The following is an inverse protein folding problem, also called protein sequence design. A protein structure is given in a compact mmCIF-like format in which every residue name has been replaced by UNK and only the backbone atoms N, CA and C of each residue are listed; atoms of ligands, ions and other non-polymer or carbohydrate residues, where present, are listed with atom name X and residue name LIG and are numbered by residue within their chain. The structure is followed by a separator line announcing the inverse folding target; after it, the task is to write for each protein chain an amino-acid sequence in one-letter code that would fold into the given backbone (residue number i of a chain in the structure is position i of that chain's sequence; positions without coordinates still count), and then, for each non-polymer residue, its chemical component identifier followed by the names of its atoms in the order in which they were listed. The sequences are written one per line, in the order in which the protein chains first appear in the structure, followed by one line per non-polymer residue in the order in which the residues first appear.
data_IF_196983222042
#
_entry.id   IF_196983222042
#
_cell.length_a   1.000
_cell.length_b   1.000
_cell.length_c   1.000
_cell.angle_alpha   90.00
_cell.angle_beta   90.00
_cell.angle_gamma   90.00
#
_symmetry.space_group_name_H-M   'P 1'
#
loop_
_entity.id
_entity.type
_entity.pdbx_description
1 polymer ?
#
# COMPACT_ATOMS: atom_id res chain seq x y z
N UNK A 1 14.38 65.27 -6.85
CA UNK A 1 13.59 63.93 -7.89
C UNK A 1 14.42 63.19 -7.93
N UNK A 2 15.70 62.90 -8.79
CA UNK A 2 16.30 61.54 -8.63
C UNK A 2 16.67 60.87 -7.69
N UNK A 3 16.44 61.40 -6.29
CA UNK A 3 17.09 60.73 -5.20
C UNK A 3 15.72 60.45 -4.68
N UNK A 4 14.47 60.70 -4.97
CA UNK A 4 12.96 59.87 -4.46
C UNK A 4 13.05 58.56 -5.19
N UNK A 5 12.80 58.76 -6.98
CA UNK A 5 12.96 57.84 -8.14
C UNK A 5 13.73 56.41 -7.50
N UNK A 6 15.00 57.01 -7.50
CA UNK A 6 16.13 55.72 -6.95
C UNK A 6 15.57 54.85 -5.63
N UNK A 7 15.15 55.69 -4.50
CA UNK A 7 15.19 55.21 -3.30
C UNK A 7 13.47 54.30 -3.31
N UNK A 8 12.66 54.57 -4.55
CA UNK A 8 11.17 54.09 -4.64
C UNK A 8 11.40 52.60 -5.88
N UNK A 9 12.76 52.83 -6.37
CA UNK A 9 12.93 51.76 -6.89
C UNK A 9 14.27 50.19 -6.34
N UNK A 10 14.76 51.03 -5.45
CA UNK A 10 15.22 50.07 -4.14
C UNK A 10 14.34 49.63 -3.58
N UNK A 11 13.51 49.82 -3.61
CA UNK A 11 12.44 49.44 -2.76
C UNK A 11 11.83 48.53 -3.26
N UNK A 12 10.84 48.80 -4.41
CA UNK A 12 10.54 47.91 -5.20
C UNK A 12 11.35 46.08 -5.67
N UNK A 13 12.71 46.47 -6.41
CA UNK A 13 13.74 45.04 -6.35
C UNK A 13 13.84 44.95 -5.05
N UNK A 14 14.37 45.42 -3.76
CA UNK A 14 14.31 44.46 -2.47
C UNK A 14 12.81 43.84 -2.58
N UNK A 15 12.04 44.34 -2.48
CA UNK A 15 10.56 43.71 -2.55
C UNK A 15 9.90 42.28 -3.29
N UNK A 16 10.62 42.21 -4.66
CA UNK A 16 10.48 41.57 -5.55
C UNK A 16 11.66 40.26 -5.05
N UNK A 17 12.99 40.54 -4.53
CA UNK A 17 13.80 39.73 -4.46
C UNK A 17 13.21 38.77 -3.61
N UNK A 18 12.82 39.08 -2.63
CA UNK A 18 12.26 38.89 -0.83
C UNK A 18 11.14 37.70 -1.57
N UNK A 19 10.03 37.75 -2.48
CA UNK A 19 8.97 37.51 -3.06
C UNK A 19 9.71 36.34 -3.37
N UNK A 20 10.50 36.32 -4.43
CA UNK A 20 11.49 35.35 -5.18
C UNK A 20 11.82 34.31 -3.99
N UNK A 21 12.92 34.61 -3.50
CA UNK A 21 13.12 33.57 -2.28
C UNK A 21 12.08 32.90 -1.17
N UNK A 22 11.10 33.66 -0.92
CA UNK A 22 9.56 32.97 -0.38
C UNK A 22 9.22 31.85 -1.49
N UNK A 23 9.45 32.00 -2.38
CA UNK A 23 8.78 30.84 -3.82
C UNK A 23 9.44 29.96 -3.43
N UNK A 24 10.65 30.44 -3.65
CA UNK A 24 11.87 28.91 -4.16
C UNK A 24 11.88 28.24 -2.89
N UNK A 25 12.09 28.61 -1.73
CA UNK A 25 12.00 27.62 -0.48
C UNK A 25 10.34 26.52 -0.19
N UNK A 26 9.33 27.46 -0.74
CA UNK A 26 8.49 26.56 -0.75
C UNK A 26 8.31 25.38 -2.43
N UNK A 27 8.78 26.22 -3.09
CA UNK A 27 9.06 24.99 -4.22
C UNK A 27 9.85 23.44 -3.83
N UNK A 28 11.03 23.84 -3.04
CA UNK A 28 12.07 23.06 -2.89
C UNK A 28 11.35 22.46 -1.27
N UNK A 29 10.64 22.55 -0.84
CA UNK A 29 9.53 21.66 0.47
C UNK A 29 8.40 20.86 -0.47
N UNK A 30 8.19 21.81 -1.45
CA UNK A 30 6.94 20.56 -2.41
C UNK A 30 7.64 19.37 -2.85
N UNK A 31 8.88 19.79 -3.65
CA UNK A 31 9.72 18.61 -4.22
C UNK A 31 10.38 18.03 -3.06
N UNK A 32 10.85 17.95 -1.91
CA UNK A 32 11.00 17.18 -1.17
C UNK A 32 10.06 16.41 -0.40
N UNK A 33 8.41 17.08 -0.39
CA UNK A 33 7.25 15.94 -0.38
C UNK A 33 6.99 15.10 -0.76
N UNK A 34 7.15 15.50 -1.98
CA UNK A 34 7.52 14.40 -3.11
C UNK A 34 7.77 13.05 -3.77
N UNK A 35 9.07 13.62 -3.32
CA UNK A 35 10.00 13.10 -3.35
C UNK A 35 9.83 11.34 -1.54
N UNK A 36 9.59 12.21 -0.81
CA UNK A 36 9.39 10.97 0.34
C UNK A 36 8.11 10.23 -0.09
N UNK A 37 7.51 11.15 -0.14
CA UNK A 37 5.61 10.56 -0.75
C UNK A 37 6.04 9.12 -1.97
N UNK A 38 6.81 9.76 -2.80
CA UNK A 38 7.38 8.74 -4.11
C UNK A 38 8.34 7.09 -3.03
N UNK A 39 8.78 7.77 -2.18
CA UNK A 39 9.91 6.78 -1.64
C UNK A 39 9.18 5.97 -0.83
N UNK A 40 8.41 6.26 0.19
CA UNK A 40 6.82 5.75 0.51
C UNK A 40 6.14 4.58 -0.13
N UNK A 41 5.85 4.86 -0.87
CA UNK A 41 5.11 4.21 -2.30
C UNK A 41 5.95 3.48 -2.76
N UNK A 42 7.47 3.13 -2.85
CA UNK A 42 8.16 2.18 -3.87
C UNK A 42 8.14 1.13 -2.55
N UNK A 43 8.72 1.65 -1.36
CA UNK A 43 8.50 0.46 -0.21
C UNK A 43 7.40 0.45 0.11
N UNK A 44 6.23 0.57 0.10
CA UNK A 44 4.59 0.13 0.31
C UNK A 44 4.59 -1.02 -0.90
N UNK A 45 5.09 -0.66 -2.13
CA UNK A 45 4.95 -1.90 -2.97
C UNK A 45 5.80 -2.87 -2.74
N UNK A 46 7.34 -2.93 -2.80
CA UNK A 46 8.13 -3.77 -2.00
C UNK A 46 8.12 -4.69 -1.02
N UNK A 47 6.59 -4.15 0.05
CA UNK A 47 7.02 -4.62 0.77
C UNK A 47 5.41 -5.34 0.62
N UNK A 48 4.51 -5.13 -0.47
CA UNK A 48 3.41 -5.67 -0.94
C UNK A 48 3.64 -7.14 -1.33
N UNK A 49 4.25 -6.89 -2.55
CA UNK A 49 5.25 -7.88 -3.19
C UNK A 49 6.16 -9.35 -2.39
N UNK A 50 6.53 -8.63 -0.83
CA UNK A 50 7.19 -9.67 -0.25
C UNK A 50 6.19 -10.15 0.46
N UNK A 51 5.11 -9.34 0.75
CA UNK A 51 3.66 -10.52 1.55
C UNK A 51 2.77 -11.36 0.39
N UNK A 52 2.96 -11.12 -0.65
CA UNK A 52 2.38 -11.73 -1.97
C UNK A 52 3.11 -13.29 -2.55
N UNK A 53 4.57 -13.04 -2.01
CA UNK A 53 5.47 -13.95 -2.28
C UNK A 53 5.58 -14.64 -1.42
N UNK A 54 5.66 -14.65 0.44
CA UNK A 54 5.25 -15.25 1.05
C UNK A 54 3.88 -15.77 1.43
N UNK A 55 2.53 -15.08 0.91
CA UNK A 55 1.21 -15.98 0.38
C UNK A 55 1.46 -17.10 -0.12
N UNK A 56 2.40 -17.19 -1.68
CA UNK A 56 2.75 -17.93 -2.55
C UNK A 56 2.76 -18.98 -1.67
N UNK A 57 3.57 -19.23 -0.85
CA UNK A 57 4.19 -20.17 -0.34
C UNK A 57 3.60 -20.98 0.80
N UNK A 58 2.72 -20.01 2.13
CA UNK A 58 2.27 -20.20 3.00
C UNK A 58 1.16 -20.07 3.50
N UNK A 59 0.05 -20.10 2.11
CA UNK A 59 -1.16 -19.81 1.94
C UNK A 59 -2.14 -20.44 2.98
N UNK A 60 -1.66 -21.29 3.11
CA UNK A 60 -1.98 -22.60 4.03
C UNK A 60 -2.09 -22.41 5.81
N UNK A 61 -1.51 -21.57 6.22
CA UNK A 61 -0.93 -21.38 7.72
C UNK A 61 -2.06 -20.10 8.05
N UNK A 62 -2.45 -19.27 7.14
CA UNK A 62 -3.26 -18.37 7.45
C UNK A 62 -4.66 -18.57 7.87
N UNK A 63 -4.95 -18.49 8.84
CA UNK A 63 -6.74 -18.71 9.47
C UNK A 63 -7.16 -17.88 8.83
N UNK A 64 -8.93 -18.10 8.51
CA UNK A 64 -9.57 -17.51 7.88
C UNK A 64 -10.01 -16.31 8.99
N UNK A 65 -10.55 -15.48 8.52
CA UNK A 65 -11.32 -14.08 9.38
C UNK A 65 -12.66 -15.31 9.70
N UNK A 66 -13.05 -14.32 11.11
CA UNK A 66 -14.25 -15.11 11.67
C UNK A 66 -15.30 -14.73 12.28
N UNK A 67 -15.16 -12.92 11.79
CA UNK A 67 -15.96 -11.79 11.98
C UNK A 67 -15.74 -10.78 10.71
N UNK A 68 -16.47 -10.17 10.81
CA UNK A 68 -16.96 -8.69 10.14
C UNK A 68 -15.42 -7.94 10.59
N UNK A 69 -15.23 -7.69 11.84
CA UNK A 69 -13.76 -6.86 12.14
C UNK A 69 -12.63 -7.77 11.97
N UNK A 70 -12.52 -8.71 11.69
CA UNK A 70 -11.04 -8.92 11.30
C UNK A 70 -11.26 -9.79 9.92
N UNK A 71 -12.29 -9.88 9.22
CA UNK A 71 -12.49 -9.88 7.89
C UNK A 71 -12.11 -8.05 6.60
N UNK A 72 -12.61 -6.85 7.70
CA UNK A 72 -12.23 -5.58 7.28
C UNK A 72 -10.92 -5.12 6.61
N UNK A 73 -10.67 -4.35 6.23
CA UNK A 73 -9.10 -4.20 6.04
C UNK A 73 -8.90 -3.53 7.28
N UNK A 74 -7.73 -3.58 7.67
CA UNK A 74 -7.00 -3.66 9.11
C UNK A 74 -6.74 -2.28 9.00
N UNK A 75 -7.85 -1.62 9.96
CA UNK A 75 -7.14 0.24 9.86
C UNK A 75 -6.70 0.44 10.78
N UNK A 76 -5.47 -0.63 11.42
CA UNK A 76 -3.80 -0.03 12.13
C UNK A 76 -3.00 -0.01 11.03
N UNK A 77 -3.33 -0.51 10.09
CA UNK A 77 -2.81 -0.49 9.00
C UNK A 77 -1.86 1.43 8.54
N UNK A 78 -3.08 2.16 8.63
CA UNK A 78 -2.74 3.38 8.96
C UNK A 78 -1.86 4.12 10.15
N UNK A 79 -1.64 3.36 11.03
CA UNK A 79 -0.84 3.75 12.33
C UNK A 79 0.32 2.83 12.40
N UNK A 80 -0.03 1.83 11.61
CA UNK A 80 1.24 0.38 12.52
C UNK A 80 2.74 0.70 11.74
N UNK A 81 3.58 0.79 12.54
CA UNK A 81 5.15 1.31 12.49
C UNK A 81 6.07 -0.21 12.92
N UNK A 82 5.70 -0.98 13.36
CA UNK A 82 6.17 -1.97 14.05
C UNK A 82 5.39 -3.33 13.99
N UNK A 83 6.19 -4.63 13.73
CA UNK A 83 6.14 -5.86 13.74
C UNK A 83 5.27 -6.46 14.31
N UNK A 84 4.38 -6.57 14.33
CA UNK A 84 3.81 -6.95 15.68
C UNK A 84 2.07 -7.76 15.23
N UNK A 85 1.62 -8.41 15.78
CA UNK A 85 0.24 -9.49 15.69
C UNK A 85 -0.67 -8.19 16.08
N UNK A 86 -2.04 -8.21 15.41
CA UNK A 86 -3.09 -7.04 16.40
C UNK A 86 -3.68 -8.37 16.52
N UNK A 87 -4.78 -7.86 17.91
CA UNK A 87 -5.35 -8.66 18.36
C UNK A 87 -6.77 -8.60 17.56
N UNK A 88 -7.60 -7.32 17.11
CA UNK A 88 -8.58 -7.18 16.61
C UNK A 88 -8.68 -7.97 15.34
N UNK A 89 -7.54 -7.34 14.41
CA UNK A 89 -7.54 -8.10 13.31
C UNK A 89 -7.13 -9.41 12.86
N UNK A 90 -6.42 -9.88 13.72
CA UNK A 90 -5.44 -10.66 13.72
C UNK A 90 -4.10 -10.61 12.63
N UNK A 91 -3.82 -9.49 11.91
CA UNK A 91 -3.15 -9.46 11.51
C UNK A 91 -1.16 -9.79 12.01
N UNK A 92 -1.05 -10.24 11.52
CA UNK A 92 0.57 -10.46 11.63
C UNK A 92 1.47 -9.54 10.93
N UNK A 93 2.16 -8.64 11.44
CA UNK A 93 3.00 -7.83 10.58
C UNK A 93 4.45 -7.86 10.63
N UNK A 94 4.70 -8.64 9.30
CA UNK A 94 6.19 -8.54 8.94
C UNK A 94 6.88 -7.60 8.58
N UNK A 95 8.35 -7.24 9.31
CA UNK A 95 9.08 -6.45 8.75
C UNK A 95 9.80 -6.84 7.63
N UNK A 96 9.86 -5.55 6.70
CA UNK A 96 10.84 -5.76 5.62
C UNK A 96 11.53 -4.28 5.87
N UNK A 97 12.26 -3.97 4.40
CA UNK A 97 12.99 -2.64 3.99
C UNK A 97 12.50 -1.83 3.77
N UNK A 98 12.09 -0.79 4.68
CA UNK A 98 11.34 0.44 4.30
C UNK A 98 10.35 0.39 4.82
N UNK A 99 9.47 -1.03 5.07
CA UNK A 99 8.22 -0.79 5.58
C UNK A 99 7.66 -2.39 6.05
N UNK A 100 6.06 -2.99 6.38
CA UNK A 100 5.91 -3.78 6.96
C UNK A 100 4.75 -4.47 5.74
N UNK A 101 4.49 -5.62 5.58
CA UNK A 101 3.40 -5.98 5.17
C UNK A 101 2.69 -7.03 6.25
N UNK A 102 0.80 -7.59 5.85
CA UNK A 102 -0.01 -8.37 6.47
C UNK A 102 -0.66 -9.52 5.45
N UNK A 103 -0.91 -10.06 6.13
CA UNK A 103 -1.64 -11.13 5.23
C UNK A 103 -2.73 -11.55 5.89
N UNK A 104 -4.21 -11.51 5.18
CA UNK A 104 -5.34 -11.81 6.13
C UNK A 104 -6.15 -13.16 4.98
N UNK A 105 -6.79 -13.91 5.79
CA UNK A 105 -7.64 -15.09 4.65
C UNK A 105 -9.33 -14.39 4.97
N UNK A 106 -9.41 -14.15 3.69
CA UNK A 106 -11.07 -13.79 3.95
C UNK A 106 -11.97 -14.63 3.16
N UNK A 107 -11.40 -16.22 4.08
CA UNK A 107 -12.06 -16.99 3.55
C UNK A 107 -12.86 -17.91 2.36
N UNK A 108 -13.67 -18.49 1.94
CA UNK A 108 -13.73 -19.30 0.73
C UNK A 108 -15.07 -18.48 0.19
N UNK A 109 -14.96 -18.24 -1.06
CA UNK A 109 -16.18 -18.00 -1.64
C UNK A 109 -16.45 -18.71 -2.80
N UNK A 110 -17.77 -19.59 -3.60
CA UNK A 110 -18.04 -19.66 -5.12
C UNK A 110 -18.63 -18.84 -5.63
N UNK A 111 -18.46 -17.51 -5.47
CA UNK A 111 -19.02 -16.69 -6.53
C UNK A 111 -17.94 -15.56 -6.81
N UNK A 112 -16.39 -15.84 -7.38
CA UNK A 112 -15.75 -15.04 -7.22
C UNK A 112 -15.51 -14.36 -8.58
N UNK A 113 -15.79 -13.15 -8.51
CA UNK A 113 -15.43 -12.56 -9.84
C UNK A 113 -14.13 -12.70 -10.83
N UNK A 114 -14.76 -12.40 -11.96
CA UNK A 114 -13.59 -12.70 -13.36
C UNK A 114 -13.01 -13.98 -12.85
N UNK A 115 -13.68 -15.31 -12.57
CA UNK A 115 -13.79 -16.49 -12.62
C UNK A 115 -15.00 -17.44 -13.25
N UNK A 116 -14.81 -18.57 -13.51
CA UNK A 116 -16.40 -19.05 -13.99
C UNK A 116 -17.15 -19.41 -12.59
N UNK A 117 -18.55 -19.69 -12.86
CA UNK A 117 -19.71 -19.46 -12.05
C UNK A 117 -19.24 -20.62 -11.33
N UNK A 118 -19.42 -21.40 -10.20
CA UNK A 118 -19.23 -22.42 -9.38
C UNK A 118 -17.65 -22.76 -8.89
N UNK A 119 -16.65 -21.78 -9.08
CA UNK A 119 -15.29 -21.48 -8.79
C UNK A 119 -15.11 -21.84 -7.69
N UNK A 120 -14.84 -23.01 -6.65
CA UNK A 120 -14.51 -23.13 -5.13
C UNK A 120 -12.87 -22.19 -5.08
N UNK A 121 -12.93 -20.55 -4.76
CA UNK A 121 -11.97 -20.03 -4.20
C UNK A 121 -11.86 -19.40 -3.19
N UNK A 122 -11.03 -19.32 -2.41
CA UNK A 122 -10.17 -18.93 -1.48
C UNK A 122 -9.54 -17.34 -1.35
N UNK A 123 -10.21 -16.89 -0.74
CA UNK A 123 -9.58 -15.07 -0.89
C UNK A 123 -8.51 -15.09 -0.42
N UNK A 124 -7.21 -14.05 0.05
CA UNK A 124 -6.52 -13.56 1.09
C UNK A 124 -6.45 -12.05 0.59
N UNK A 125 -6.20 -11.31 1.63
CA UNK A 125 -5.76 -9.81 1.46
C UNK A 125 -4.30 -9.61 1.93
N UNK A 126 -3.96 -8.95 1.08
CA UNK A 126 -2.36 -8.61 1.12
C UNK A 126 -2.35 -6.90 1.55
N UNK A 127 -1.74 -6.71 2.39
CA UNK A 127 -1.83 -5.27 2.93
C UNK A 127 0.20 -4.97 3.16
N UNK A 128 0.53 -4.02 2.41
CA UNK A 128 1.55 -3.29 2.21
C UNK A 128 1.84 -1.82 2.87
N UNK A 129 2.43 -1.90 3.88
CA UNK A 129 2.95 -0.24 4.54
C UNK A 129 4.30 0.23 3.65
N UNK A 130 4.69 1.43 3.32
CA UNK A 130 5.98 2.16 2.98
C UNK A 130 6.04 2.85 4.21
N UNK A 131 7.57 3.35 4.89
CA UNK A 131 7.79 4.41 5.14
C UNK A 131 8.77 4.62 5.16
N UNK A 132 8.62 6.39 5.03
CA UNK A 132 9.92 7.61 4.40
C UNK A 132 9.95 8.72 4.83
N UNK A 133 10.62 8.97 5.89
CA UNK A 133 10.59 10.11 7.03
C UNK A 133 8.99 9.68 7.71
N UNK A 134 8.64 11.47 7.26
CA UNK A 134 7.34 11.43 7.58
C UNK A 134 6.06 10.86 6.72
N UNK A 135 6.35 10.35 5.28
CA UNK A 135 5.66 9.83 4.77
C UNK A 135 5.02 8.46 4.63
N UNK A 136 3.74 7.97 4.72
CA UNK A 136 3.33 6.68 4.86
C UNK A 136 2.41 6.39 3.51
N UNK A 137 2.71 5.57 2.83
CA UNK A 137 2.14 4.92 1.96
C UNK A 137 1.48 3.04 2.47
N UNK A 138 -0.20 3.18 2.10
CA UNK A 138 -0.81 1.91 2.41
C UNK A 138 -1.08 1.60 0.71
N UNK A 139 -0.96 0.14 0.88
CA UNK A 139 -1.15 -0.66 -0.58
C UNK A 139 -1.85 -2.01 -0.11
N UNK A 140 -2.89 -2.42 -0.71
CA UNK A 140 -3.83 -3.63 -0.47
C UNK A 140 -3.96 -3.96 -1.95
N UNK A 141 -3.67 -5.32 -1.88
CA UNK A 141 -4.01 -6.29 -2.87
C UNK A 141 -4.92 -7.41 -2.52
N UNK A 142 -6.16 -7.60 -3.50
CA UNK A 142 -6.37 -9.39 -3.08
C UNK A 142 -6.14 -10.06 -4.28
N UNK A 143 -6.10 -11.51 -3.61
CA UNK A 143 -6.04 -12.78 -4.20
C UNK A 143 -6.93 -13.50 -3.92
N UNK A 144 -7.13 -14.49 -5.54
CA UNK A 144 -7.59 -15.50 -5.20
C UNK A 144 -7.10 -16.77 -5.44
N UNK A 145 -7.39 -17.74 -4.54
CA UNK A 145 -7.09 -18.93 -4.76
C UNK A 145 -7.74 -19.85 -5.41
N UNK A 146 -7.13 -20.79 -6.30
CA UNK A 146 -8.61 -21.26 -7.23
C UNK A 146 -7.56 -22.69 -7.89
N UNK A 147 -8.38 -24.04 -7.86
CA UNK A 147 -7.86 -24.64 -9.15
C UNK A 147 -8.83 -24.57 -10.07
N UNK A 148 -7.89 -24.82 -11.22
CA UNK A 148 -8.59 -24.67 -12.51
C UNK A 148 -9.20 -26.07 -13.01
N UNK A 149 -10.46 -26.33 -13.25
CA UNK A 149 -11.17 -27.55 -13.85
C UNK A 149 -10.32 -28.04 -15.10
N UNK A 150 -9.85 -29.46 -14.60
CA UNK A 150 -8.75 -30.11 -15.38
C UNK A 150 -9.75 -31.08 -16.10
N UNK A 151 -9.54 -30.97 -17.59
CA UNK A 151 -10.26 -31.94 -18.48
C UNK A 151 -10.24 -33.15 -18.40
N UNK A 152 -8.58 -33.66 -17.64
CA UNK A 152 -8.99 -35.09 -17.57
C UNK A 152 -9.00 -35.66 -15.95
N UNK A 153 -9.44 -36.77 -15.46
CA UNK A 153 -9.60 -36.78 -14.33
C UNK A 153 -8.30 -37.67 -13.83
N UNK A 154 -7.21 -37.67 -13.95
CA UNK A 154 -6.51 -38.05 -14.20
C UNK A 154 -5.12 -37.25 -12.97
N UNK A 155 -5.47 -35.86 -13.23
CA UNK A 155 -4.34 -34.87 -12.70
C UNK A 155 -5.31 -33.41 -12.10
N UNK A 156 -4.46 -34.08 -10.29
CA UNK A 156 -4.48 -33.20 -9.92
C UNK A 156 -4.49 -31.55 -10.77
N UNK A 157 -5.41 -30.83 -10.57
CA UNK A 157 -5.40 -29.55 -11.32
C UNK A 157 -4.44 -28.37 -10.17
N UNK A 158 -3.33 -27.53 -10.80
CA UNK A 158 -2.40 -26.64 -10.11
C UNK A 158 -3.47 -25.82 -9.49
N UNK A 159 -3.13 -25.67 -8.30
CA UNK A 159 -3.37 -24.90 -7.91
C UNK A 159 -2.88 -23.19 -8.23
N UNK A 160 -3.53 -22.31 -8.49
CA UNK A 160 -3.66 -20.43 -9.14
C UNK A 160 -3.67 -19.50 -7.95
N UNK A 161 -2.59 -18.73 -8.37
CA UNK A 161 -2.83 -17.44 -7.85
C UNK A 161 -3.29 -16.13 -8.22
N UNK A 162 -4.30 -15.50 -8.43
CA UNK A 162 -4.87 -14.65 -9.12
C UNK A 162 -5.01 -13.61 -8.34
N UNK A 163 -4.07 -12.36 -8.72
CA UNK A 163 -4.88 -11.00 -8.27
C UNK A 163 -5.81 -10.44 -9.04
N UNK A 164 -6.88 -10.37 -7.98
CA UNK A 164 -8.17 -9.84 -8.63
C UNK A 164 -8.52 -8.22 -7.87
N UNK A 165 -7.86 -7.75 -7.09
CA UNK A 165 -7.89 -6.71 -6.74
C UNK A 165 -6.56 -6.00 -6.16
N UNK A 166 -6.38 -4.35 -7.13
CA UNK A 166 -4.74 -3.70 -6.74
C UNK A 166 -5.42 -2.41 -6.23
N UNK A 167 -5.01 -1.57 -4.63
CA UNK A 167 -5.79 -0.47 -4.52
C UNK A 167 -4.85 0.25 -3.17
N UNK A 168 -4.38 1.98 -3.51
CA UNK A 168 -3.54 2.69 -2.60
C UNK A 168 -4.74 2.91 -1.32
N UNK A 169 -4.85 2.28 -0.28
CA UNK A 169 -5.47 2.97 1.17
C UNK A 169 -5.43 4.69 1.65
N UNK A 170 -3.92 4.84 1.31
CA UNK A 170 -3.55 5.66 1.84
C UNK A 170 -2.20 6.84 1.24
#
# INVERSE_FOLDING_TARGET
MALLTSLVFMLLLSLSGLSSMVSATRQEKLAAGIQHANQSFQAAEAALRSGESWLQNEWGTVLACSSPASCNPPVEASTQARPVTDFISGVRWVSVVGGLYGVQSLGPSITPAHLPVSTTTRFYRVTGIGLHGQSRTVLESIYALYQEASESAERMAPLRFRRVMWRQLQ
#
